data_IF_061018908061
#
_entry.id   IF_061018908061
#
_cell.length_a   1.000
_cell.length_b   1.000
_cell.length_c   1.000
_cell.angle_alpha   90.00
_cell.angle_beta   90.00
_cell.angle_gamma   90.00
#
_symmetry.space_group_name_H-M   'P 1'
#
loop_
_entity.id
_entity.type
_entity.pdbx_description
1 polymer ?
#
# COMPACT_ATOMS: atom_id res chain seq x y z
N UNK A 1 2.76 14.14 -16.68
CA UNK A 1 4.12 13.40 -15.69
C UNK A 1 3.26 12.30 -15.23
N UNK A 2 4.31 10.93 -15.46
CA UNK A 2 3.55 9.92 -14.71
C UNK A 2 5.21 9.47 -13.65
N UNK A 3 4.72 9.56 -12.25
CA UNK A 3 5.41 9.01 -10.99
C UNK A 3 5.68 8.00 -11.38
N UNK A 4 6.60 7.61 -11.42
CA UNK A 4 6.70 5.64 -11.19
C UNK A 4 7.88 5.40 -9.94
N UNK A 5 6.74 4.77 -8.93
CA UNK A 5 7.26 4.53 -7.74
C UNK A 5 8.29 3.20 -8.05
N UNK A 6 8.97 2.78 -7.85
CA UNK A 6 9.57 2.08 -7.70
C UNK A 6 9.17 0.91 -6.51
N UNK A 7 8.02 0.09 -5.94
CA UNK A 7 7.63 -0.25 -4.88
C UNK A 7 9.05 -1.61 -4.36
N UNK A 8 10.41 -1.34 -3.27
CA UNK A 8 11.28 -2.12 -3.09
C UNK A 8 10.72 -2.88 -1.85
N UNK A 9 10.99 -3.76 -1.65
CA UNK A 9 10.30 -4.81 -0.68
C UNK A 9 11.05 -5.08 0.43
N UNK A 10 10.83 -4.38 1.43
CA UNK A 10 12.35 -4.72 2.48
C UNK A 10 11.30 -5.43 3.65
N UNK A 11 11.67 -6.46 4.43
CA UNK A 11 11.49 -6.76 6.08
C UNK A 11 11.25 -5.26 6.75
N UNK A 12 10.51 -4.89 6.34
CA UNK A 12 9.99 -3.53 7.41
C UNK A 12 10.12 -4.17 9.58
N UNK A 13 12.00 -3.79 9.26
CA UNK A 13 11.71 -3.83 11.12
C UNK A 13 10.95 -2.51 11.64
N UNK A 14 11.46 -2.05 13.17
CA UNK A 14 10.70 -1.29 13.63
C UNK A 14 11.73 0.46 13.53
N UNK A 15 12.88 0.01 13.25
CA UNK A 15 14.30 0.86 12.93
C UNK A 15 14.01 2.47 12.09
N UNK A 16 13.21 2.26 11.23
CA UNK A 16 12.66 3.11 10.17
C UNK A 16 11.80 4.18 11.11
N UNK A 17 12.21 5.45 11.05
CA UNK A 17 11.06 6.35 11.67
C UNK A 17 9.60 6.66 10.87
N UNK A 18 9.13 6.57 11.54
CA UNK A 18 7.22 6.59 10.53
C UNK A 18 7.46 8.30 10.53
N UNK A 19 7.82 8.52 9.28
CA UNK A 19 7.68 9.87 8.79
C UNK A 19 5.94 9.83 8.48
N UNK A 20 5.55 10.84 9.00
CA UNK A 20 4.27 11.46 7.84
C UNK A 20 3.96 10.92 6.30
N UNK A 21 3.02 10.16 6.23
CA UNK A 21 2.59 9.62 4.87
C UNK A 21 1.75 10.62 4.08
N UNK A 22 1.56 10.66 3.27
CA UNK A 22 0.49 10.94 2.49
C UNK A 22 -0.81 9.93 2.46
N UNK A 23 -2.29 10.87 2.36
CA UNK A 23 -3.53 9.88 2.37
C UNK A 23 -3.55 9.87 0.38
N UNK A 24 -3.07 8.88 -0.14
CA UNK A 24 -3.61 8.86 -1.31
C UNK A 24 -4.30 7.54 -2.51
N UNK A 25 -4.87 7.42 -3.47
CA UNK A 25 -5.79 6.92 -4.13
C UNK A 25 -4.38 6.16 -5.27
N UNK A 26 -3.97 5.06 -5.22
CA UNK A 26 -2.61 4.12 -6.87
C UNK A 26 -4.06 4.22 -7.89
N UNK A 27 -3.48 4.52 -8.81
CA UNK A 27 -4.21 4.50 -9.66
C UNK A 27 -3.48 3.87 -11.02
N UNK A 28 -4.00 2.85 -11.37
CA UNK A 28 -3.17 2.02 -12.61
C UNK A 28 -3.07 2.36 -14.06
N UNK A 29 -2.47 2.38 -14.97
CA UNK A 29 -2.33 2.72 -16.56
C UNK A 29 -3.37 1.79 -16.91
N UNK A 30 -3.97 1.03 -16.57
CA UNK A 30 -4.94 0.39 -16.84
C UNK A 30 -6.11 1.06 -17.05
N UNK A 31 -6.45 1.73 -15.77
CA UNK A 31 -8.01 2.98 -15.98
C UNK A 31 -8.42 1.87 -14.50
N UNK A 32 -7.62 1.45 -13.40
CA UNK A 32 -8.29 1.09 -12.68
C UNK A 32 -7.66 1.70 -11.11
N UNK A 33 -8.34 2.03 -10.06
CA UNK A 33 -7.49 2.24 -8.56
C UNK A 33 -7.59 1.11 -7.91
N UNK A 34 -6.52 1.31 -7.74
CA UNK A 34 -5.84 -0.16 -6.46
C UNK A 34 -7.51 -0.39 -5.09
N UNK A 35 -7.53 -1.00 -4.87
CA UNK A 35 -8.67 -1.67 -3.52
C UNK A 35 -8.31 -1.87 -2.84
N UNK A 36 -8.44 -2.10 -1.63
CA UNK A 36 -8.51 -3.15 -0.42
C UNK A 36 -9.52 -3.31 0.04
N UNK A 37 -10.31 -4.62 0.23
CA UNK A 37 -11.77 -4.58 0.61
C UNK A 37 -11.53 -4.95 2.29
N UNK A 38 -12.47 -5.48 3.12
CA UNK A 38 -12.71 -5.27 4.65
C UNK A 38 -11.91 -6.47 5.29
N UNK A 39 -12.14 -7.61 4.17
CA UNK A 39 -10.80 -8.66 4.05
C UNK A 39 -9.43 -9.39 4.10
N UNK A 40 -9.37 -7.84 3.41
CA UNK A 40 -7.77 -7.76 2.97
C UNK A 40 -7.66 -8.28 1.58
N UNK A 41 -8.69 -8.46 1.13
CA UNK A 41 -8.48 -8.99 -0.85
C UNK A 41 -8.15 -7.19 -1.59
N UNK A 42 -7.51 -7.77 -2.54
CA UNK A 42 -6.19 -6.54 -3.31
C UNK A 42 -7.09 -6.92 -4.55
N UNK A 43 -7.85 -5.95 -5.38
CA UNK A 43 -7.82 -5.82 -6.68
C UNK A 43 -8.30 -4.78 -7.48
N UNK A 44 -8.94 -4.16 -8.41
CA UNK A 44 -8.59 -3.10 -9.21
C UNK A 44 -10.22 -2.41 -9.65
N UNK A 45 -10.51 -1.03 -9.29
CA UNK A 45 -11.79 -0.48 -9.23
C UNK A 45 -12.09 0.32 -10.15
N UNK A 46 -12.91 0.41 -10.94
CA UNK A 46 -13.30 2.38 -11.22
C UNK A 46 -13.82 3.50 -10.42
N UNK A 47 -15.02 2.56 -9.46
CA UNK A 47 -15.33 3.53 -8.47
C UNK A 47 -14.36 3.96 -7.03
N UNK A 48 -14.22 4.98 -7.31
CA UNK A 48 -13.22 6.26 -6.01
C UNK A 48 -14.10 6.49 -5.13
N UNK A 49 -15.21 6.65 -5.16
CA UNK A 49 -16.05 7.15 -4.18
C UNK A 49 -16.18 6.17 -2.84
N UNK A 50 -15.13 5.04 -2.49
CA UNK A 50 -15.10 4.35 -1.37
C UNK A 50 -13.62 4.53 -1.22
N UNK A 51 -13.78 4.60 0.29
CA UNK A 51 -12.56 4.76 1.54
C UNK A 51 -11.90 3.45 0.80
N UNK A 52 -12.02 2.28 0.21
CA UNK A 52 -10.98 1.16 0.01
C UNK A 52 -10.53 1.54 -1.03
N UNK A 53 -10.37 2.44 -1.83
CA UNK A 53 -9.19 2.91 -2.62
C UNK A 53 -7.81 3.79 -1.62
N UNK A 54 -8.50 4.18 -0.68
CA UNK A 54 -7.80 4.95 -0.31
C UNK A 54 -6.50 4.27 0.78
N UNK A 55 -5.34 4.91 0.63
CA UNK A 55 -4.05 3.93 1.34
C UNK A 55 -3.36 5.48 1.58
N UNK A 56 -2.51 5.11 2.99
CA UNK A 56 -1.22 5.72 3.65
C UNK A 56 -0.10 5.36 3.36
N UNK A 57 0.52 6.29 1.94
CA UNK A 57 2.00 5.59 1.47
C UNK A 57 3.26 6.69 2.27
N UNK A 58 3.57 5.51 3.21
CA UNK A 58 4.29 6.04 4.47
C UNK A 58 5.73 5.65 3.76
N UNK A 59 6.62 7.22 3.63
CA UNK A 59 7.82 6.75 3.64
C UNK A 59 9.04 5.98 4.56
N UNK A 60 9.45 5.10 4.67
CA UNK A 60 10.11 4.04 5.47
C UNK A 60 11.62 3.89 4.82
N UNK A 61 12.15 4.87 4.00
CA UNK A 61 13.42 4.77 3.60
C UNK A 61 13.64 6.06 2.06
N UNK A 62 14.77 6.14 1.52
CA UNK A 62 15.11 6.81 0.47
C UNK A 62 14.43 6.05 -0.76
N UNK A 63 13.14 6.14 -1.24
CA UNK A 63 12.27 5.87 -2.43
C UNK A 63 11.83 4.42 -1.94
N UNK A 64 11.58 4.09 -0.57
CA UNK A 64 10.54 3.11 -0.14
C UNK A 64 9.74 3.43 0.35
N UNK A 65 8.48 3.42 0.38
CA UNK A 65 7.14 3.43 0.81
C UNK A 65 6.59 1.94 1.55
N UNK A 66 6.15 1.89 2.52
CA UNK A 66 5.22 1.24 2.94
C UNK A 66 3.45 1.23 2.30
N UNK A 67 2.53 0.50 1.79
CA UNK A 67 1.86 0.97 1.16
C UNK A 67 0.21 0.21 2.42
N UNK A 68 -0.55 1.37 2.96
CA UNK A 68 -1.63 0.54 3.97
C UNK A 68 -2.77 1.21 3.65
N UNK A 69 -3.69 0.00 3.51
CA UNK A 69 -5.03 0.58 3.39
C UNK A 69 -5.69 1.54 4.82
N UNK A 70 -6.43 2.61 4.17
CA UNK A 70 -6.65 3.48 5.17
C UNK A 70 -7.94 2.96 6.62
N UNK A 71 -8.93 1.78 6.03
CA UNK A 71 -9.84 1.48 6.53
C UNK A 71 -9.65 0.53 7.13
N UNK A 72 -8.66 -0.60 6.83
CA UNK A 72 -8.20 -1.93 6.99
C UNK A 72 -7.10 -1.64 8.15
N UNK A 73 -6.12 -0.87 8.23
CA UNK A 73 -4.94 -0.43 8.63
C UNK A 73 -3.89 -1.60 8.54
N UNK A 74 -4.47 -2.78 7.03
CA UNK A 74 -3.57 -3.90 6.88
C UNK A 74 -2.54 -2.97 5.66
N UNK A 75 -1.18 -3.60 5.93
CA UNK A 75 -0.21 -3.39 4.86
C UNK A 75 -0.36 -4.71 3.74
N UNK A 76 -0.02 -3.92 2.31
CA UNK A 76 0.19 -4.86 1.10
C UNK A 76 1.37 -5.27 1.50
N UNK A 77 1.78 -6.58 1.74
CA UNK A 77 2.89 -6.90 1.80
C UNK A 77 3.14 -8.18 0.36
N UNK A 78 4.19 -8.83 -0.15
CA UNK A 78 4.30 -9.49 -1.32
C UNK A 78 5.76 -10.70 -0.22
N UNK A 79 5.26 -11.97 -0.89
CA UNK A 79 5.89 -13.43 -0.47
C UNK A 79 7.32 -13.31 -1.59
N UNK A 80 8.00 -13.99 -0.94
CA UNK A 80 9.06 -14.61 -2.04
C UNK A 80 8.84 -15.16 -3.84
N UNK A 81 7.87 -15.73 -3.29
CA UNK A 81 7.02 -16.36 -4.64
C UNK A 81 6.54 -14.91 -5.60
N UNK A 82 6.37 -13.83 -5.22
CA UNK A 82 5.62 -12.68 -5.87
C UNK A 82 4.52 -12.44 -5.53
N UNK A 83 3.11 -13.22 -4.53
CA UNK A 83 2.10 -13.21 -4.54
C UNK A 83 2.16 -12.33 -3.43
N UNK A 84 1.08 -10.49 -3.50
CA UNK A 84 0.62 -10.32 -3.12
C UNK A 84 -0.22 -10.56 -1.63
N UNK A 85 -0.46 -10.28 -1.06
CA UNK A 85 -0.60 -10.72 0.96
C UNK A 85 -1.44 -9.14 1.70
N UNK A 86 -2.40 -9.47 2.35
CA UNK A 86 -2.93 -8.13 3.15
C UNK A 86 -1.95 -8.67 4.48
N UNK A 87 -0.88 -7.79 5.64
CA UNK A 87 -0.23 -8.11 6.00
C UNK A 87 -0.84 -7.26 7.91
N UNK A 88 -0.89 -7.76 9.00
CA UNK A 88 -1.38 -7.25 9.77
C UNK A 88 -0.23 -6.17 10.41
N UNK A 89 0.76 -7.17 10.63
CA UNK A 89 2.37 -6.31 11.08
C UNK A 89 2.43 -4.99 12.15
N UNK A 90 1.96 -5.47 12.90
CA UNK A 90 2.69 -4.74 14.23
C UNK A 90 3.88 -5.09 13.70
N UNK A 91 4.53 -3.67 13.57
CA UNK A 91 5.95 -3.46 13.63
C UNK A 91 6.75 -3.99 14.75
N UNK A 92 7.79 -4.94 14.69
CA UNK A 92 8.28 -5.49 15.85
C UNK A 92 9.58 -4.96 15.83
#
# INVERSE_FOLDING_TARGET
MSASFKIQLLSISNSYPQLKGIVTRLYCRQGYYLQMHPDGALDGTKDDSTNSTLFNLIPVGLRVVAIQGVKTGLYIAMNGEGYLYPSVSNMP
#
